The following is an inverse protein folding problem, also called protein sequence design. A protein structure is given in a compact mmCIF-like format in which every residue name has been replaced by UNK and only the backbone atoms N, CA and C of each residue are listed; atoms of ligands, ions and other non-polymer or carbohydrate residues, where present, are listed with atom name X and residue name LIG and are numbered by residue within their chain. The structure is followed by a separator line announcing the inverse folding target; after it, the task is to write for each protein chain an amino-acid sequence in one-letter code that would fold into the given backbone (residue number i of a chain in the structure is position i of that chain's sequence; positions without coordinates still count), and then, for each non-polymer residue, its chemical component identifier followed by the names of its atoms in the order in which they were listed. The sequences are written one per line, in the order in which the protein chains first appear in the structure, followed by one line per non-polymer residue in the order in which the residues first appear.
data_IF_244352996196
#
_entry.id   IF_244352996196
#
_cell.length_a   1.000
_cell.length_b   1.000
_cell.length_c   1.000
_cell.angle_alpha   90.00
_cell.angle_beta   90.00
_cell.angle_gamma   90.00
#
_symmetry.space_group_name_H-M   'P 1'
#
loop_
_entity.id
_entity.type
_entity.pdbx_description
1 polymer ?
#
# COMPACT_ATOMS: atom_id res chain seq x y z
N UNK A 1 6.28 29.16 -21.84
CA UNK A 1 7.44 28.61 -21.64
C UNK A 1 6.50 27.35 -20.87
N UNK A 2 6.44 26.60 -21.87
CA UNK A 2 5.35 24.99 -21.37
C UNK A 2 6.67 23.94 -20.70
N UNK A 3 6.93 23.55 -19.62
CA UNK A 3 7.87 22.70 -19.38
C UNK A 3 6.61 21.37 -19.92
N UNK A 4 7.94 20.87 -20.61
CA UNK A 4 8.05 19.34 -21.29
C UNK A 4 7.67 18.40 -20.05
N UNK A 5 6.34 18.21 -19.71
CA UNK A 5 6.39 17.29 -18.62
C UNK A 5 6.11 15.78 -18.95
N UNK A 6 7.46 14.88 -18.28
CA UNK A 6 7.69 13.67 -18.76
C UNK A 6 6.14 13.03 -18.41
N UNK A 7 5.21 12.57 -18.90
CA UNK A 7 4.40 11.47 -18.29
C UNK A 7 5.02 10.32 -17.77
N UNK A 8 5.63 10.23 -16.36
CA UNK A 8 5.84 9.07 -16.15
C UNK A 8 5.03 7.41 -16.26
N UNK A 9 5.50 6.97 -16.44
CA UNK A 9 5.00 5.09 -16.80
C UNK A 9 4.36 4.48 -15.34
N UNK A 10 3.71 4.25 -15.33
CA UNK A 10 2.41 4.25 -14.14
C UNK A 10 3.31 2.94 -13.73
N UNK A 11 3.80 2.12 -13.78
CA UNK A 11 4.69 0.94 -13.57
C UNK A 11 5.84 1.80 -12.36
N UNK A 12 6.50 2.90 -13.04
CA UNK A 12 7.78 3.44 -12.63
C UNK A 12 7.50 4.31 -11.89
N UNK A 13 6.02 5.09 -11.91
CA UNK A 13 5.24 5.67 -10.62
C UNK A 13 5.46 5.30 -9.60
N UNK A 14 5.03 3.93 -9.48
CA UNK A 14 4.07 3.31 -8.64
C UNK A 14 5.20 2.72 -7.56
N UNK A 15 7.08 1.99 -8.95
CA UNK A 15 7.79 1.31 -8.29
C UNK A 15 8.42 2.59 -7.42
N UNK A 16 8.78 4.05 -8.00
CA UNK A 16 8.98 4.87 -7.14
C UNK A 16 8.25 5.05 -5.41
N UNK A 17 7.00 5.28 -5.50
CA UNK A 17 6.25 5.09 -3.97
C UNK A 17 6.42 4.37 -3.16
N UNK A 18 6.49 2.69 -3.80
CA UNK A 18 6.62 1.60 -2.73
C UNK A 18 8.19 1.79 -2.47
N UNK A 19 9.25 2.39 -3.17
CA UNK A 19 10.22 2.12 -2.79
C UNK A 19 10.34 3.58 -1.56
N UNK A 20 9.74 4.37 -1.71
CA UNK A 20 9.83 5.68 -0.77
C UNK A 20 9.09 4.89 0.44
N UNK A 21 8.24 4.92 0.64
CA UNK A 21 7.63 3.96 1.50
C UNK A 21 7.84 3.49 2.26
N UNK A 22 8.40 2.23 1.70
CA UNK A 22 9.35 1.16 2.50
C UNK A 22 10.43 1.75 3.04
N UNK A 23 11.23 3.07 2.39
CA UNK A 23 12.45 3.34 3.10
C UNK A 23 11.81 4.08 4.22
N UNK A 24 10.70 4.82 4.24
CA UNK A 24 10.29 5.72 5.56
C UNK A 24 9.88 4.32 6.38
N UNK A 25 9.08 3.25 6.04
CA UNK A 25 8.66 2.00 7.17
C UNK A 25 9.72 1.00 7.26
N UNK A 26 10.87 1.17 7.10
CA UNK A 26 11.83 0.41 7.15
C UNK A 26 11.20 -1.35 6.85
N UNK A 27 10.57 -0.94 5.77
CA UNK A 27 9.94 -2.16 5.53
C UNK A 27 10.94 -3.26 4.99
N UNK A 28 10.23 -4.79 6.07
CA UNK A 28 11.22 -5.71 5.62
C UNK A 28 10.40 -7.18 4.91
N UNK A 29 11.18 -8.39 4.45
CA UNK A 29 10.84 -9.35 4.01
C UNK A 29 9.80 -9.83 5.63
N UNK A 30 8.75 -10.39 4.77
CA UNK A 30 7.54 -11.04 5.20
C UNK A 30 6.75 -10.08 5.72
N UNK A 31 6.66 -9.00 5.88
CA UNK A 31 5.65 -7.84 6.58
C UNK A 31 4.62 -7.88 5.01
N UNK A 32 3.15 -7.03 5.62
CA UNK A 32 2.14 -6.81 4.61
C UNK A 32 2.49 -5.34 4.05
N UNK A 33 2.05 -5.14 3.22
CA UNK A 33 1.87 -4.02 2.26
C UNK A 33 0.38 -4.05 1.65
N UNK A 34 -0.08 -3.21 2.02
CA UNK A 34 -1.73 -3.18 1.54
C UNK A 34 -1.90 -2.50 0.53
N UNK A 35 -2.38 -2.48 -0.52
CA UNK A 35 -2.55 -1.65 -1.85
C UNK A 35 -4.49 -1.68 -2.12
N UNK A 36 -4.60 -0.42 -2.08
CA UNK A 36 -5.98 -0.47 -2.22
C UNK A 36 -6.15 0.72 -3.66
N UNK A 37 -6.76 0.33 -4.72
CA UNK A 37 -6.51 1.23 -6.16
C UNK A 37 -8.22 0.93 -6.73
N UNK A 38 -8.38 2.55 -7.50
CA UNK A 38 -9.13 2.63 -8.35
C UNK A 38 -8.68 2.64 -9.83
N UNK A 39 -8.54 1.29 -10.76
CA UNK A 39 -7.89 1.87 -11.91
C UNK A 39 -8.81 2.42 -13.00
N UNK A 40 -9.93 2.66 -12.56
CA UNK A 40 -10.63 4.05 -13.43
C UNK A 40 -10.39 5.27 -13.13
N UNK A 41 -10.05 5.73 -11.51
CA UNK A 41 -9.68 6.85 -11.25
C UNK A 41 -8.37 7.09 -12.37
N UNK A 42 -7.36 6.30 -12.01
CA UNK A 42 -5.76 6.27 -12.58
C UNK A 42 -6.02 6.93 -14.23
N UNK A 43 -7.27 6.18 -14.57
CA UNK A 43 -7.22 6.25 -16.41
C UNK A 43 -8.30 7.40 -16.68
N UNK A 44 -8.65 8.30 -15.31
CA UNK A 44 -9.72 9.50 -15.62
C UNK A 44 -11.38 9.54 -16.08
N UNK A 45 -11.78 10.61 -16.44
CA UNK A 45 -13.10 10.39 -17.12
C UNK A 45 -12.79 10.46 -18.60
N UNK A 46 -11.87 10.20 -19.30
CA UNK A 46 -11.56 10.10 -20.73
C UNK A 46 -11.45 8.95 -21.93
N UNK A 47 -10.90 7.94 -20.81
CA UNK A 47 -10.45 6.55 -21.95
C UNK A 47 -11.19 5.79 -21.15
N UNK A 48 -12.05 5.19 -22.26
CA UNK A 48 -13.10 3.64 -22.25
C UNK A 48 -12.85 2.55 -21.05
N UNK A 49 -13.40 1.57 -20.61
CA UNK A 49 -13.24 0.87 -19.55
C UNK A 49 -12.11 -0.62 -19.97
N UNK A 50 -11.37 -0.26 -21.31
CA UNK A 50 -10.58 -1.05 -21.93
C UNK A 50 -9.44 -0.96 -21.33
N UNK A 51 -8.92 0.14 -20.56
CA UNK A 51 -7.68 0.42 -19.70
C UNK A 51 -7.11 -0.02 -18.87
N UNK A 52 -8.66 -0.68 -18.34
CA UNK A 52 -8.44 -0.91 -16.36
C UNK A 52 -7.64 -1.70 -16.31
N UNK A 53 -7.64 -2.96 -16.87
CA UNK A 53 -6.72 -3.93 -16.99
C UNK A 53 -5.20 -3.54 -17.26
N UNK A 54 -4.65 -3.13 -18.33
CA UNK A 54 -3.58 -2.71 -18.39
C UNK A 54 -3.13 -1.42 -17.11
N UNK A 55 -4.09 -0.93 -16.82
CA UNK A 55 -3.49 -0.17 -15.55
C UNK A 55 -3.45 -0.53 -14.51
N UNK A 56 -3.92 -2.23 -14.00
CA UNK A 56 -4.06 -2.83 -13.14
C UNK A 56 -2.57 -3.72 -13.35
N UNK A 57 -2.30 -4.00 -14.37
CA UNK A 57 -0.92 -4.42 -15.00
C UNK A 57 0.58 -4.09 -14.68
N UNK A 58 0.54 -2.49 -14.88
CA UNK A 58 1.28 -1.76 -14.74
C UNK A 58 1.48 -1.66 -13.51
N UNK A 59 0.56 -1.10 -12.41
CA UNK A 59 0.93 -0.97 -10.77
C UNK A 59 1.30 -2.36 -10.21
N UNK A 60 0.68 -3.76 -10.81
CA UNK A 60 1.54 -4.67 -10.16
C UNK A 60 2.58 -5.01 -10.60
N UNK A 61 3.01 -4.71 -11.61
CA UNK A 61 4.19 -4.70 -12.23
C UNK A 61 5.42 -3.57 -10.93
N UNK A 62 5.06 -2.40 -11.11
CA UNK A 62 5.43 -1.63 -9.89
C UNK A 62 5.89 -2.22 -8.79
N UNK A 63 4.72 -2.25 -8.26
CA UNK A 63 4.30 -3.22 -6.84
C UNK A 63 5.92 -4.33 -6.90
N UNK A 64 5.59 -4.96 -7.74
CA UNK A 64 6.43 -6.49 -7.93
C UNK A 64 7.86 -6.35 -8.05
N UNK A 65 8.04 -5.23 -8.84
CA UNK A 65 9.53 -4.85 -8.53
C UNK A 65 9.96 -4.91 -7.47
N UNK A 66 9.61 -3.91 -6.48
CA UNK A 66 10.35 -3.58 -4.92
C UNK A 66 9.68 -5.07 -4.19
N UNK A 67 8.66 -5.72 -4.31
CA UNK A 67 8.80 -6.51 -3.67
C UNK A 67 9.91 -7.81 -3.68
N UNK A 68 10.56 -8.31 -5.36
CA UNK A 68 11.56 -8.92 -4.92
C UNK A 68 12.66 -8.76 -4.41
N UNK A 69 12.86 -7.37 -4.33
CA UNK A 69 14.25 -6.53 -4.16
C UNK A 69 13.98 -7.13 -2.02
N UNK A 70 12.62 -6.44 -1.56
CA UNK A 70 12.31 -6.44 -0.33
C UNK A 70 11.92 -7.94 0.67
N UNK A 71 11.19 -8.83 -0.40
CA UNK A 71 10.27 -9.67 0.37
C UNK A 71 9.26 -9.88 0.79
N UNK A 72 8.75 -8.58 1.09
CA UNK A 72 7.48 -8.61 1.63
C UNK A 72 6.14 -9.36 1.12
N UNK A 73 4.86 -9.49 1.34
CA UNK A 73 3.52 -9.59 1.11
C UNK A 73 2.95 -8.59 0.24
N UNK A 74 2.76 -8.41 -0.56
CA UNK A 74 1.68 -7.37 -1.14
C UNK A 74 0.18 -8.15 -1.20
N UNK A 75 -0.86 -6.99 -1.00
CA UNK A 75 -2.19 -7.52 -0.33
C UNK A 75 -3.26 -6.46 -1.26
N UNK A 76 -3.85 -7.19 -1.87
CA UNK A 76 -4.57 -6.31 -2.41
C UNK A 76 -6.13 -5.71 -2.45
N UNK A 77 -6.42 -4.65 -2.27
CA UNK A 77 -8.02 -4.74 -1.63
C UNK A 77 -8.64 -4.68 -2.77
N UNK A 78 -10.06 -5.64 -2.44
CA UNK A 78 -11.24 -5.65 -3.27
C UNK A 78 -11.69 -4.43 -3.54
N UNK A 79 -12.59 -4.18 -4.62
CA UNK A 79 -13.84 -2.96 -4.09
C UNK A 79 -15.10 -3.02 -3.08
N UNK A 80 -15.81 -2.44 -2.81
CA UNK A 80 -16.54 -2.70 -1.63
C UNK A 80 -18.36 -3.87 -2.14
N UNK A 81 -17.45 -4.38 -3.56
CA UNK A 81 -19.09 -5.36 -3.86
C UNK A 81 -18.15 -6.76 -3.45
N UNK A 82 -17.41 -6.51 -3.29
CA UNK A 82 -16.74 -8.19 -2.24
C UNK A 82 -15.99 -7.65 -0.62
N UNK A 83 -16.85 -6.28 -0.07
CA UNK A 83 -16.98 -6.29 0.86
C UNK A 83 -15.12 -5.90 1.14
N UNK A 84 -14.49 -5.33 0.64
CA UNK A 84 -13.16 -4.96 0.93
C UNK A 84 -12.24 -6.07 1.38
N UNK A 85 -12.83 -7.25 0.94
CA UNK A 85 -11.65 -8.59 1.49
C UNK A 85 -10.57 -8.55 0.70
N UNK A 86 -9.31 -8.83 0.82
CA UNK A 86 -8.39 -8.68 -0.23
C UNK A 86 -7.47 -10.38 -0.51
N UNK A 87 -6.79 -9.83 -1.66
CA UNK A 87 -6.19 -10.97 -2.30
C UNK A 87 -4.64 -10.71 -1.89
N UNK A 88 -4.09 -12.17 -1.41
CA UNK A 88 -3.43 -12.60 -0.69
C UNK A 88 -2.54 -14.21 -1.07
N UNK A 89 -1.32 -13.97 -1.17
CA UNK A 89 -0.34 -15.60 -1.33
C UNK A 89 -1.10 -16.05 -0.30
N UNK A 90 -1.47 -17.45 -0.15
CA UNK A 90 -2.26 -18.57 0.84
C UNK A 90 -1.34 -18.58 2.50
N UNK A 91 -0.06 -18.91 1.60
CA UNK A 91 1.32 -18.79 2.67
C UNK A 91 1.47 -17.62 3.61
N UNK A 92 1.60 -16.46 3.07
CA UNK A 92 1.19 -15.10 3.74
C UNK A 92 -0.06 -15.39 5.04
N UNK A 93 -1.24 -15.66 4.27
CA UNK A 93 -2.72 -15.66 5.29
C UNK A 93 -2.54 -16.67 6.17
N UNK A 94 -1.81 -17.55 5.61
CA UNK A 94 -1.28 -19.19 7.04
C UNK A 94 -0.54 -18.51 8.22
N UNK A 95 0.54 -17.88 7.61
CA UNK A 95 1.57 -17.31 8.45
C UNK A 95 0.60 -15.92 9.33
N UNK A 96 -0.28 -15.24 8.88
CA UNK A 96 -0.77 -14.14 9.71
C UNK A 96 -1.99 -15.36 10.14
N UNK A 97 -2.22 -16.08 10.41
CA UNK A 97 -3.77 -16.69 10.92
C UNK A 97 -4.52 -15.77 10.54
N UNK A 98 -5.09 -15.35 8.96
CA UNK A 98 -5.82 -15.06 8.60
C UNK A 98 -7.20 -15.92 8.20
N UNK A 99 -8.85 -15.35 8.46
CA UNK A 99 -9.70 -15.92 7.88
C UNK A 99 -9.66 -15.79 6.50
N UNK A 100 -10.00 -17.14 5.79
CA UNK A 100 -10.01 -17.37 4.98
C UNK A 100 -11.51 -16.93 4.37
N UNK A 101 -11.86 -16.20 3.51
CA UNK A 101 -13.18 -15.64 2.64
C UNK A 101 -13.49 -16.27 1.24
N UNK A 102 -14.82 -16.87 0.27
CA UNK A 102 -15.05 -17.33 -0.74
C UNK A 102 -15.20 -16.48 -1.80
N UNK A 103 -14.40 -16.19 -2.99
CA UNK A 103 -15.15 -15.60 -4.40
C UNK A 103 -14.20 -15.60 -4.99
N UNK A 104 -14.22 -15.28 -6.35
CA UNK A 104 -13.19 -14.94 -7.81
C UNK A 104 -13.61 -13.76 -7.73
N UNK A 105 -12.55 -12.16 -7.81
CA UNK A 105 -12.55 -11.33 -8.21
C UNK A 105 -12.62 -11.00 -9.54
N UNK A 106 -13.14 -10.36 -9.97
CA UNK A 106 -13.61 -10.62 -11.33
C UNK A 106 -13.20 -8.60 -11.48
N UNK A 107 -13.09 -7.76 -12.87
CA UNK A 107 -13.23 -6.69 -13.06
C UNK A 107 -14.56 -6.04 -12.53
N UNK A 108 -15.84 -6.62 -12.99
CA UNK A 108 -16.94 -5.91 -12.48
C UNK A 108 -17.62 -6.47 -10.88
N UNK A 109 -16.83 -7.37 -10.32
CA UNK A 109 -16.96 -7.64 -8.75
C UNK A 109 -15.63 -7.84 -8.33
N UNK A 110 -14.79 -6.54 -7.55
CA UNK A 110 -14.02 -6.92 -6.96
C UNK A 110 -12.66 -5.84 -7.40
N UNK A 111 -13.58 -5.11 -8.67
CA UNK A 111 -12.33 -4.33 -9.48
C UNK A 111 -11.30 -5.07 -10.35
N UNK A 112 -10.81 -4.18 -11.13
CA UNK A 112 -9.55 -4.85 -12.04
C UNK A 112 -8.13 -5.17 -11.42
N UNK A 113 -7.99 -4.37 -10.22
CA UNK A 113 -6.77 -4.55 -9.84
C UNK A 113 -6.95 -5.82 -8.76
N UNK A 114 -7.51 -6.17 -7.93
CA UNK A 114 -7.59 -7.62 -7.44
C UNK A 114 -7.96 -8.78 -8.04
N UNK A 115 -8.65 -8.75 -9.41
CA UNK A 115 -8.66 -9.30 -10.30
C UNK A 115 -7.63 -9.46 -11.14
N UNK A 116 -6.90 -8.86 -11.48
CA UNK A 116 -5.34 -9.47 -12.34
C UNK A 116 -4.27 -9.69 -10.90
N UNK A 117 -4.31 -9.62 -9.16
CA UNK A 117 -3.70 -10.10 -8.96
C UNK A 117 -4.11 -11.49 -8.45
N UNK A 118 -5.29 -11.67 -8.36
CA UNK A 118 -5.63 -12.71 -8.01
C UNK A 118 -5.20 -14.39 -8.96
N UNK A 119 -5.15 -13.54 -10.17
CA UNK A 119 -4.51 -14.85 -11.79
C UNK A 119 -2.86 -14.79 -11.57
N UNK A 120 -2.19 -13.46 -11.00
CA UNK A 120 -0.84 -13.38 -10.92
C UNK A 120 -0.08 -13.80 -9.40
N UNK A 121 -0.83 -13.95 -8.69
CA UNK A 121 0.11 -14.45 -7.29
C UNK A 121 -0.34 -15.69 -7.49
N UNK A 122 0.93 -16.70 -6.87
CA UNK A 122 1.03 -17.73 -6.74
C UNK A 122 -0.21 -18.61 -5.89
N UNK A 123 -0.72 -19.00 -5.76
CA UNK A 123 -2.18 -19.99 -5.05
C UNK A 123 -2.70 -18.89 -3.80
N UNK A 124 -3.02 -17.95 -4.78
CA UNK A 124 -4.04 -16.90 -4.37
C UNK A 124 -5.32 -16.93 -3.69
N UNK A 125 -5.43 -16.65 -2.43
CA UNK A 125 -6.85 -16.76 -2.04
C UNK A 125 -7.34 -15.52 -1.45
N UNK A 126 -8.57 -15.22 -0.83
CA UNK A 126 -8.94 -13.91 -0.26
C UNK A 126 -9.33 -14.36 1.23
N UNK A 127 -9.07 -12.99 2.26
CA UNK A 127 -9.39 -12.92 3.39
C UNK A 127 -9.92 -11.99 3.55
N UNK A 128 -10.82 -11.85 4.95
CA UNK A 128 -11.69 -10.97 5.16
C UNK A 128 -10.83 -9.76 5.49
N UNK A 129 -10.11 -9.48 6.44
CA UNK A 129 -9.54 -8.48 7.01
C UNK A 129 -7.88 -8.42 7.11
N UNK A 130 -6.97 -7.91 7.16
CA UNK A 130 -5.52 -7.78 7.30
C UNK A 130 -5.48 -6.78 8.52
N UNK A 131 -4.21 -7.15 9.45
CA UNK A 131 -3.42 -5.95 9.81
C UNK A 131 -2.33 -5.47 9.49
N UNK A 132 -2.14 -4.81 8.78
CA UNK A 132 -1.10 -4.40 7.53
C UNK A 132 0.15 -3.39 8.20
N UNK A 133 1.42 -3.42 7.60
CA UNK A 133 2.29 -2.79 8.21
C UNK A 133 2.53 -1.60 7.45
N UNK A 134 2.29 -1.04 6.27
CA UNK A 134 2.13 -0.13 5.59
C UNK A 134 1.29 -0.46 4.68
N UNK A 135 1.04 1.24 3.94
CA UNK A 135 0.11 0.95 2.74
C UNK A 135 -0.02 1.80 1.52
N UNK A 136 -0.94 1.56 0.42
CA UNK A 136 -0.62 2.72 -0.25
C UNK A 136 -2.38 2.45 -1.31
N UNK A 137 -2.77 3.73 -1.43
CA UNK A 137 -4.22 3.99 -1.65
C UNK A 137 -4.23 4.91 -2.91
N UNK A 138 -4.01 4.34 -3.88
CA UNK A 138 -4.57 4.93 -5.25
C UNK A 138 -5.72 5.15 -5.68
N UNK A 139 -6.57 6.72 -5.92
CA UNK A 139 -7.61 7.29 -6.23
C UNK A 139 -8.28 6.81 -5.24
N UNK A 140 -8.31 7.31 -3.70
CA UNK A 140 -9.03 7.30 -2.36
C UNK A 140 -10.46 6.43 -2.08
N UNK A 141 -9.54 4.87 -2.36
CA UNK A 141 -10.37 3.62 -2.18
C UNK A 141 -10.82 3.44 -0.26
N UNK A 142 -9.69 3.74 0.08
CA UNK A 142 -9.53 4.12 1.43
C UNK A 142 -8.99 2.71 2.21
N UNK A 143 -7.82 2.65 2.40
CA UNK A 143 -7.00 1.00 3.34
C UNK A 143 -7.33 1.48 4.59
N UNK A 144 -7.57 2.40 5.52
CA UNK A 144 -7.48 2.64 6.85
C UNK A 144 -7.70 1.55 7.57
N UNK A 145 -8.91 0.74 7.34
CA UNK A 145 -9.45 -0.50 8.38
C UNK A 145 -8.52 -1.48 8.19
N UNK A 146 -7.01 -1.19 7.42
CA UNK A 146 -6.34 -2.87 6.75
C UNK A 146 -5.47 -2.39 7.79
N UNK A 147 -4.54 -1.07 7.88
CA UNK A 147 -3.81 -1.05 9.11
C UNK A 147 -3.43 -1.07 10.39
N UNK A 148 -2.18 -1.83 10.73
CA UNK A 148 -2.04 -1.20 11.95
C UNK A 148 -2.14 -0.33 12.86
N UNK A 149 -2.40 -0.60 14.20
CA UNK A 149 -2.18 0.78 14.98
C UNK A 149 -0.70 1.22 15.01
N UNK A 150 -0.21 2.08 15.26
CA UNK A 150 -0.86 3.22 14.70
C UNK A 150 -0.32 3.21 13.47
N UNK A 151 -1.42 3.83 12.77
CA UNK A 151 -1.00 4.52 11.00
C UNK A 151 -0.48 5.83 10.85
N UNK A 152 0.67 6.03 10.59
CA UNK A 152 1.44 7.36 10.30
C UNK A 152 1.44 7.82 8.52
N UNK A 153 1.12 8.64 8.11
CA UNK A 153 1.15 9.09 6.90
C UNK A 153 2.53 9.53 6.36
N UNK A 154 2.54 8.89 5.18
CA UNK A 154 3.40 9.43 4.36
C UNK A 154 3.78 10.43 3.00
N UNK A 155 4.12 10.80 3.18
CA UNK A 155 3.72 11.59 2.02
C UNK A 155 5.28 11.39 0.68
N UNK A 156 4.56 10.99 -0.69
CA UNK A 156 5.10 10.49 -1.55
C UNK A 156 5.92 11.52 -2.16
N UNK A 157 6.77 11.44 -2.81
CA UNK A 157 7.29 12.39 -4.16
C UNK A 157 6.62 12.73 -5.34
N UNK A 158 5.85 11.36 -5.55
CA UNK A 158 4.45 11.36 -6.67
C UNK A 158 3.16 11.60 -5.98
N UNK A 159 2.15 12.52 -6.01
CA UNK A 159 1.33 12.96 -5.55
C UNK A 159 0.37 12.01 -6.37
N UNK A 160 0.44 11.72 -7.94
CA UNK A 160 -0.71 11.32 -8.59
C UNK A 160 -0.09 10.42 -9.56
N UNK A 161 -1.13 8.79 -9.70
CA UNK A 161 -0.49 8.13 -10.91
C UNK A 161 -1.72 8.00 -11.51
N UNK A 162 -1.90 8.77 -13.30
CA UNK A 162 -2.82 9.40 -13.29
C UNK A 162 -3.60 10.63 -13.21
N UNK A 163 -4.94 10.17 -13.25
CA UNK A 163 -5.71 11.01 -12.61
C UNK A 163 -6.05 10.52 -11.21
N UNK A 164 -5.18 9.91 -10.14
CA UNK A 164 -5.62 9.30 -9.07
C UNK A 164 -4.73 9.45 -8.21
N UNK A 165 -5.21 10.49 -7.24
CA UNK A 165 -4.44 10.51 -6.15
C UNK A 165 -3.99 9.44 -5.22
N UNK A 166 -2.73 10.19 -4.69
CA UNK A 166 -2.25 8.91 -3.94
C UNK A 166 -2.02 9.31 -2.61
N UNK A 167 -2.47 8.60 -1.44
CA UNK A 167 -2.23 8.82 -0.50
C UNK A 167 -1.33 7.31 0.03
N UNK A 168 -0.54 7.29 1.40
CA UNK A 168 0.71 5.89 1.79
C UNK A 168 0.44 6.44 3.41
N UNK A 169 0.61 5.63 4.04
CA UNK A 169 1.22 5.50 5.35
C UNK A 169 1.45 3.83 6.24
N UNK A 170 2.53 4.33 6.78
CA UNK A 170 3.53 2.84 7.61
C UNK A 170 2.57 3.15 8.85
N UNK A 171 2.80 1.99 9.58
CA UNK A 171 2.62 1.74 10.73
C UNK A 171 3.76 1.68 12.29
N UNK A 172 3.30 2.19 13.16
CA UNK A 172 4.62 2.24 14.00
C UNK A 172 3.80 1.60 15.93
N UNK A 173 4.55 1.07 16.36
CA UNK A 173 4.35 0.91 17.91
C UNK A 173 3.23 1.64 18.61
N UNK A 174 2.84 1.43 19.17
CA UNK A 174 1.68 2.67 20.40
C UNK A 174 3.42 2.93 21.39
N UNK A 175 3.27 4.47 21.21
CA UNK A 175 4.12 4.75 22.89
C UNK A 175 3.30 4.75 24.05
N UNK A 176 3.51 3.92 24.95
CA UNK A 176 2.88 3.65 25.72
C UNK A 176 3.46 4.33 27.39
N UNK A 177 2.89 3.71 28.22
CA UNK A 177 3.63 4.26 29.82
C UNK A 177 3.65 5.75 30.17
N UNK A 178 3.22 6.14 31.27
CA UNK A 178 3.03 7.60 31.91
C UNK A 178 4.90 8.69 31.73
N UNK A 179 4.15 9.80 32.50
CA UNK A 179 5.12 10.39 33.04
C UNK A 179 6.35 10.34 33.14
N UNK A 180 6.83 9.28 32.99
CA UNK A 180 8.37 8.64 33.65
C UNK A 180 8.87 8.04 32.52
N UNK A 181 8.06 7.33 30.86
CA UNK A 181 8.26 6.56 29.98
C UNK A 181 9.43 7.64 29.68
N UNK A 182 10.20 6.78 28.79
CA UNK A 182 11.61 7.39 27.98
C UNK A 182 11.21 6.25 26.52
N UNK A 183 11.89 7.77 25.57
CA UNK A 183 11.78 6.90 23.86
C UNK A 183 13.15 6.80 23.33
N UNK A 184 14.15 7.43 24.06
CA UNK A 184 15.35 7.58 23.35
C UNK A 184 15.89 7.09 24.56
N UNK A 185 17.29 5.87 24.11
CA UNK A 185 18.21 5.49 25.32
C UNK A 185 19.78 6.41 24.38
N UNK A 186 20.42 7.05 25.41
CA UNK A 186 21.62 7.90 25.09
C UNK A 186 21.02 9.06 23.94
N UNK A 187 20.25 9.40 23.43
CA UNK A 187 19.99 10.31 22.63
C UNK A 187 19.80 9.56 20.99
N UNK A 188 19.44 8.13 21.25
CA UNK A 188 19.46 6.82 20.39
C UNK A 188 18.12 6.40 20.22
N UNK A 189 17.02 7.37 19.53
CA UNK A 189 15.71 6.26 19.43
C UNK A 189 16.11 5.18 19.14
N UNK A 190 15.01 3.84 19.64
CA UNK A 190 15.01 2.44 19.49
C UNK A 190 14.55 1.74 18.02
N UNK A 191 15.86 1.91 17.16
CA UNK A 191 15.15 2.47 15.91
C UNK A 191 14.81 0.84 15.01
N UNK A 192 14.27 -0.19 16.18
CA UNK A 192 14.21 -1.48 15.79
C UNK A 192 12.50 -1.78 14.98
N UNK A 193 11.89 0.19 15.24
CA UNK A 193 10.21 -0.16 14.84
C UNK A 193 10.58 1.54 14.25
N UNK A 194 11.46 2.06 14.13
CA UNK A 194 11.31 3.45 13.95
C UNK A 194 11.20 3.33 11.95
N UNK A 195 10.05 4.88 12.32
CA UNK A 195 9.65 5.52 11.22
C UNK A 195 10.45 6.79 10.82
N UNK A 196 11.21 6.35 9.85
CA UNK A 196 11.73 7.88 8.78
C UNK A 196 10.97 8.54 8.05
N UNK A 197 10.47 9.27 8.94
CA UNK A 197 9.73 10.61 8.15
C UNK A 197 10.67 12.08 8.18
N UNK A 198 10.34 12.42 7.12
CA UNK A 198 10.73 14.10 6.46
C UNK A 198 10.75 15.01 7.77
N UNK A 199 11.64 15.60 8.35
CA UNK A 199 11.42 16.46 9.18
C UNK A 199 10.18 17.60 9.26
N UNK A 200 9.35 17.84 7.56
CA UNK A 200 7.95 18.25 8.29
C UNK A 200 7.15 17.29 8.14
N UNK A 201 7.23 16.28 8.42
CA UNK A 201 6.41 14.82 8.69
C UNK A 201 6.43 14.05 9.78
N UNK A 202 7.98 14.29 10.59
CA UNK A 202 8.23 14.30 11.63
C UNK A 202 6.90 14.79 13.03
N UNK A 203 6.85 14.25 14.48
CA UNK A 203 6.46 14.47 15.38
C UNK A 203 7.29 15.82 15.81
N UNK A 204 7.06 17.05 15.51
CA UNK A 204 8.35 18.14 15.87
C UNK A 204 7.37 18.47 16.68
N UNK A 205 8.22 19.48 18.00
CA UNK A 205 7.24 19.77 19.01
C UNK A 205 5.75 20.89 18.44
N UNK A 206 4.89 20.68 18.93
CA UNK A 206 3.26 21.55 18.43
C UNK A 206 3.74 22.82 19.31
N UNK A 207 4.60 23.82 18.70
CA UNK A 207 4.80 25.12 19.30
C UNK A 207 4.02 25.87 18.93
#
# INVERSE_FOLDING_TARGET
MEANEKTIAIASAVETIVRELAAAGSLRAGQLLVIGTSTSEVLGRRIGTSGTPQAAAEIYAGVEAVRRDIGFYPVYQCCEHLNRALVIERAAAERYGLELVAAIPVPKAGGSMAAYAYRHIKDACLVETVAAHAGIDIGDTFIGMHLRRVAVPVRPSIRSIGEAHVTMAVTRPKLIGGVRAVYELDGVADSRDAVVLSPEQSAGTCD
#
